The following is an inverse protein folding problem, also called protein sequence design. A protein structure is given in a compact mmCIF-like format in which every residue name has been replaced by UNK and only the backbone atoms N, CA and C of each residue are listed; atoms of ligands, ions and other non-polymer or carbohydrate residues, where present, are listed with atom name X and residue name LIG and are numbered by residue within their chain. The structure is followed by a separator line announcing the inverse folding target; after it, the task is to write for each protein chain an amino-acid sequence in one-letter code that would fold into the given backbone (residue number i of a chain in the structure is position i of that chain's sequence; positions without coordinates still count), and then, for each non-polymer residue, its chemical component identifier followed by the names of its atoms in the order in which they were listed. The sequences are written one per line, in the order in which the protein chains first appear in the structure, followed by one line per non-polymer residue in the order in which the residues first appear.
data_IF_459255318063
#
_entry.id   IF_459255318063
#
_cell.length_a   1.000
_cell.length_b   1.000
_cell.length_c   1.000
_cell.angle_alpha   90.00
_cell.angle_beta   90.00
_cell.angle_gamma   90.00
#
_symmetry.space_group_name_H-M   'P 1'
#
loop_
_entity.id
_entity.type
_entity.pdbx_description
1 polymer ?
#
# COMPACT_ATOMS: atom_id res chain seq x y z
N UNK A 1 21.39 2.36 -31.97
CA UNK A 1 19.88 2.51 -31.22
C UNK A 1 19.23 1.35 -32.08
N UNK A 2 18.79 0.41 -31.60
CA UNK A 2 17.78 -0.48 -32.15
C UNK A 2 16.64 -0.91 -30.81
N UNK A 3 15.55 -0.20 -30.63
CA UNK A 3 14.41 -0.69 -30.15
C UNK A 3 14.44 -0.11 -29.05
N UNK A 4 14.34 1.03 -28.94
CA UNK A 4 13.49 1.64 -27.43
C UNK A 4 12.55 2.55 -28.05
N UNK A 5 10.73 1.71 -27.49
CA UNK A 5 9.86 2.56 -27.62
C UNK A 5 9.94 3.74 -25.95
N UNK A 6 9.11 4.60 -26.64
CA UNK A 6 9.33 5.57 -25.71
C UNK A 6 7.42 6.28 -25.40
N UNK A 7 7.01 5.90 -24.21
CA UNK A 7 5.79 5.86 -23.58
C UNK A 7 5.52 7.22 -23.08
N UNK A 8 4.98 8.36 -23.72
CA UNK A 8 4.94 9.61 -22.59
C UNK A 8 3.57 9.39 -22.27
N UNK A 9 3.78 9.85 -20.86
CA UNK A 9 2.31 9.83 -20.03
C UNK A 9 2.00 11.18 -20.08
N UNK A 10 0.79 11.79 -20.50
CA UNK A 10 0.56 13.38 -20.61
C UNK A 10 0.58 13.86 -18.95
N UNK A 11 0.44 13.13 -18.02
CA UNK A 11 0.21 13.88 -16.74
C UNK A 11 1.94 13.84 -15.85
N UNK A 12 2.55 13.79 -16.15
CA UNK A 12 3.94 13.58 -15.25
C UNK A 12 5.21 13.82 -15.96
N UNK A 13 5.24 14.15 -17.21
CA UNK A 13 6.30 13.86 -18.22
C UNK A 13 7.20 13.31 -17.82
N UNK A 14 7.01 11.84 -17.55
CA UNK A 14 8.01 11.04 -17.41
C UNK A 14 7.91 10.11 -18.91
N UNK A 15 9.37 9.83 -18.83
CA UNK A 15 9.88 8.63 -20.05
C UNK A 15 10.21 7.78 -19.55
N UNK A 16 9.45 6.53 -20.40
CA UNK A 16 10.04 5.21 -20.02
C UNK A 16 10.71 4.78 -21.40
N UNK A 17 11.93 4.49 -21.04
CA UNK A 17 13.07 3.70 -21.85
C UNK A 17 13.28 2.10 -21.65
N UNK A 18 12.74 1.78 -22.85
CA UNK A 18 12.85 0.39 -22.36
C UNK A 18 13.91 -0.44 -23.09
N UNK A 19 14.85 -1.20 -22.47
CA UNK A 19 15.95 -1.71 -22.90
C UNK A 19 15.75 -3.57 -22.85
N UNK A 20 14.89 -3.77 -23.63
CA UNK A 20 14.94 -5.44 -23.55
C UNK A 20 13.55 -5.57 -22.56
N UNK A 21 13.33 -6.38 -21.37
CA UNK A 21 12.70 -6.39 -20.55
C UNK A 21 12.74 -5.38 -19.41
N UNK A 22 14.00 -4.42 -19.41
CA UNK A 22 14.14 -3.36 -18.18
C UNK A 22 13.55 -2.16 -18.65
N UNK A 23 12.73 -1.45 -18.07
CA UNK A 23 12.08 0.60 -17.90
C UNK A 23 12.83 1.07 -17.25
N UNK A 24 13.19 1.94 -17.97
CA UNK A 24 14.16 3.01 -16.90
C UNK A 24 12.89 4.48 -17.13
N UNK A 25 12.79 4.84 -15.88
CA UNK A 25 11.66 5.79 -15.58
C UNK A 25 12.61 7.27 -16.23
N UNK A 26 12.31 8.54 -17.03
CA UNK A 26 13.42 9.50 -16.99
C UNK A 26 12.08 10.67 -16.37
N UNK A 27 12.75 11.32 -15.92
CA UNK A 27 11.50 12.41 -15.58
C UNK A 27 12.66 13.84 -15.11
N UNK A 28 11.96 14.86 -15.11
CA UNK A 28 12.38 16.22 -14.88
C UNK A 28 12.52 16.09 -13.55
N UNK A 29 13.58 17.52 -13.09
CA UNK A 29 13.03 17.67 -11.66
C UNK A 29 12.21 18.74 -11.67
N UNK A 30 11.17 18.57 -10.32
CA UNK A 30 10.08 19.35 -9.83
C UNK A 30 10.83 20.26 -8.69
N UNK A 31 10.02 21.22 -9.24
CA UNK A 31 9.99 22.47 -7.92
C UNK A 31 9.09 21.92 -7.07
N UNK A 32 9.03 22.91 -5.96
CA UNK A 32 8.22 22.85 -4.53
C UNK A 32 7.32 23.90 -4.37
N UNK A 33 5.99 23.52 -4.89
CA UNK A 33 4.60 24.45 -4.96
C UNK A 33 4.24 24.94 -3.73
N UNK A 34 4.12 26.09 -2.74
CA UNK A 34 4.00 26.82 -1.89
C UNK A 34 2.20 26.94 -1.94
N UNK A 35 1.69 26.83 -2.59
CA UNK A 35 0.48 27.00 -3.51
C UNK A 35 -0.17 26.63 -4.85
N UNK A 36 0.04 24.76 -4.25
CA UNK A 36 -0.53 24.04 -5.04
C UNK A 36 -2.39 24.18 -5.38
N UNK A 37 -2.55 24.90 -6.74
CA UNK A 37 -4.07 24.58 -6.92
C UNK A 37 -4.79 22.83 -6.72
N UNK A 38 -5.08 22.77 -6.16
CA UNK A 38 -5.86 21.53 -5.27
C UNK A 38 -7.15 21.65 -6.04
N UNK A 39 -7.72 20.68 -7.01
CA UNK A 39 -9.42 20.33 -6.89
C UNK A 39 -10.04 20.07 -6.11
N UNK A 40 -11.32 20.05 -6.07
CA UNK A 40 -12.51 19.62 -4.88
C UNK A 40 -12.30 18.23 -4.10
N UNK A 41 -11.50 17.62 -4.83
CA UNK A 41 -10.80 16.12 -3.86
C UNK A 41 -9.32 16.31 -4.00
N UNK A 42 -8.86 16.96 -3.73
CA UNK A 42 -7.50 17.82 -2.64
C UNK A 42 -6.19 16.99 -3.99
N UNK A 43 -6.98 16.70 -5.40
CA UNK A 43 -5.80 16.66 -6.38
C UNK A 43 -5.13 18.15 -6.75
N UNK A 44 -3.60 17.51 -6.89
CA UNK A 44 -3.10 18.71 -7.60
C UNK A 44 -3.03 19.22 -8.59
N UNK A 45 -3.39 20.33 -9.65
CA UNK A 45 -3.91 20.61 -10.68
C UNK A 45 -2.61 20.99 -12.02
N UNK A 46 -1.38 21.08 -10.72
CA UNK A 46 -0.48 21.47 -11.81
C UNK A 46 1.12 21.22 -10.59
N UNK A 47 1.43 20.40 -10.67
CA UNK A 47 2.06 19.32 -10.50
C UNK A 47 3.19 19.24 -11.09
N UNK A 48 3.39 20.07 -12.24
CA UNK A 48 4.52 20.02 -13.54
C UNK A 48 5.52 21.64 -13.17
N UNK A 49 6.00 22.24 -12.36
CA UNK A 49 6.45 22.85 -12.39
C UNK A 49 8.21 22.42 -12.63
N UNK A 50 9.35 22.94 -13.20
CA UNK A 50 10.32 22.36 -13.46
C UNK A 50 10.97 23.48 -12.31
N UNK A 51 11.93 22.06 -11.37
CA UNK A 51 12.93 22.78 -10.11
C UNK A 51 14.41 22.51 -10.54
N UNK A 52 14.69 22.54 -9.36
CA UNK A 52 16.26 22.52 -9.33
C UNK A 52 16.52 20.76 -8.40
N UNK A 53 17.27 20.08 -8.80
CA UNK A 53 17.48 18.83 -8.10
C UNK A 53 17.29 19.09 -6.49
N UNK A 54 18.00 20.00 -5.82
CA UNK A 54 18.06 20.63 -4.55
C UNK A 54 16.08 20.07 -3.96
N UNK A 55 15.84 20.96 -4.50
CA UNK A 55 14.06 21.44 -4.56
C UNK A 55 13.62 20.07 -4.73
N UNK A 56 13.70 19.18 -5.44
CA UNK A 56 13.09 17.82 -6.20
C UNK A 56 13.27 16.98 -4.68
N UNK A 57 14.95 17.17 -4.53
CA UNK A 57 14.94 16.24 -2.99
C UNK A 57 14.22 16.81 -1.93
N UNK A 58 13.83 18.12 -1.61
CA UNK A 58 13.23 18.96 -0.36
C UNK A 58 11.86 18.02 -0.89
N UNK A 59 11.34 18.21 -1.25
CA UNK A 59 9.54 17.56 -1.60
C UNK A 59 9.54 16.17 -1.63
N UNK A 60 10.60 15.19 -1.18
CA UNK A 60 10.95 13.60 -1.79
C UNK A 60 10.26 13.46 -0.14
N UNK A 61 9.52 12.18 0.65
CA UNK A 61 8.80 11.94 1.93
C UNK A 61 10.16 11.51 2.66
N UNK A 62 10.87 10.95 2.29
CA UNK A 62 12.47 10.20 3.62
C UNK A 62 13.56 11.18 2.74
N UNK A 63 14.41 10.81 3.70
CA UNK A 63 15.96 11.60 3.69
C UNK A 63 16.63 10.11 2.65
N UNK A 64 16.56 8.92 2.94
CA UNK A 64 17.14 7.80 2.02
C UNK A 64 16.12 7.66 0.90
N UNK A 65 15.07 8.39 0.85
CA UNK A 65 14.75 8.52 -0.73
C UNK A 65 15.32 9.81 -1.76
N UNK A 66 15.87 10.60 -1.03
CA UNK A 66 16.38 11.63 -1.81
C UNK A 66 17.73 11.91 -2.23
N UNK A 67 18.28 10.60 -2.54
CA UNK A 67 19.91 10.24 -2.69
C UNK A 67 19.69 10.77 -4.41
N UNK A 68 20.50 11.19 -5.08
CA UNK A 68 20.85 11.03 -6.52
C UNK A 68 22.41 10.86 -6.73
N UNK A 69 22.45 9.44 -7.93
CA UNK A 69 23.90 9.18 -8.17
C UNK A 69 24.02 10.01 -9.90
N UNK A 70 25.13 10.60 -9.86
CA UNK A 70 25.60 11.28 -10.96
C UNK A 70 26.51 9.94 -11.84
N UNK A 71 26.51 9.22 -12.72
CA UNK A 71 27.17 8.39 -13.06
C UNK A 71 28.17 9.14 -13.89
N UNK A 72 28.40 10.27 -14.47
CA UNK A 72 29.31 10.67 -15.28
C UNK A 72 30.25 11.48 -14.25
N UNK A 73 30.26 11.83 -13.08
CA UNK A 73 31.02 12.54 -12.50
C UNK A 73 31.01 11.78 -11.25
N UNK A 74 30.63 10.36 -10.91
CA UNK A 74 30.86 9.05 -10.26
C UNK A 74 30.75 9.69 -9.10
N UNK A 75 29.15 11.06 -8.79
CA UNK A 75 29.30 11.68 -7.54
C UNK A 75 28.11 11.27 -7.03
N UNK A 76 27.51 10.91 -5.34
CA UNK A 76 26.22 10.93 -4.59
C UNK A 76 26.38 12.37 -4.29
N UNK A 77 24.63 12.74 -4.56
CA UNK A 77 24.25 13.89 -3.90
C UNK A 77 23.73 13.47 -2.82
N UNK A 78 23.52 14.04 -1.71
CA UNK A 78 23.10 14.38 -0.47
C UNK A 78 22.07 15.51 -0.24
N UNK A 79 21.20 15.60 -0.12
CA UNK A 79 20.88 17.47 0.54
C UNK A 79 20.38 17.02 1.89
N UNK A 80 19.86 15.94 2.40
CA UNK A 80 19.20 15.82 3.46
C UNK A 80 19.61 14.58 4.66
N UNK A 81 20.92 14.60 4.18
CA UNK A 81 22.01 13.40 5.45
C UNK A 81 21.25 12.03 5.04
N UNK A 82 21.22 11.58 3.77
CA UNK A 82 20.28 10.19 3.49
C UNK A 82 20.90 9.40 3.72
N UNK A 83 22.40 9.57 3.30
CA UNK A 83 23.60 8.48 3.55
C UNK A 83 23.83 7.95 5.42
N UNK A 84 23.89 9.35 6.00
CA UNK A 84 23.82 9.11 7.60
C UNK A 84 22.75 8.08 8.12
N UNK A 85 21.72 8.61 7.46
CA UNK A 85 20.09 7.88 8.19
C UNK A 85 20.11 6.25 7.29
N UNK A 86 20.57 6.32 6.20
CA UNK A 86 21.14 4.89 5.98
C UNK A 86 22.49 4.14 6.70
N UNK A 87 23.19 4.81 6.84
CA UNK A 87 24.45 3.75 7.96
C UNK A 87 23.28 3.41 9.26
N UNK A 88 22.41 4.32 10.12
CA UNK A 88 22.69 4.27 10.88
C UNK A 88 21.02 3.28 11.26
N UNK A 89 20.49 3.38 9.96
CA UNK A 89 19.19 1.76 9.43
C UNK A 89 18.15 3.05 10.33
N UNK A 90 17.81 4.61 9.79
CA UNK A 90 16.68 5.10 10.53
C UNK A 90 16.30 5.47 9.45
N UNK A 91 15.01 5.44 10.08
CA UNK A 91 13.64 6.40 8.63
C UNK A 91 13.21 7.75 9.37
N UNK A 92 13.50 8.24 8.58
CA UNK A 92 13.39 10.12 8.85
C UNK A 92 12.78 10.62 7.61
N UNK A 93 11.31 11.14 8.20
CA UNK A 93 10.74 12.18 7.41
C UNK A 93 11.40 13.69 6.87
N UNK A 94 11.78 14.32 5.61
CA UNK A 94 12.13 15.67 5.11
C UNK A 94 10.92 16.44 5.62
N UNK A 95 11.50 17.57 6.41
CA UNK A 95 10.85 18.63 6.43
C UNK A 95 10.31 18.39 8.22
N UNK A 96 9.17 19.25 8.30
CA UNK A 96 8.27 18.65 9.73
C UNK A 96 7.86 18.00 9.16
N UNK A 97 7.73 16.78 10.70
CA UNK A 97 7.13 16.09 10.23
C UNK A 97 4.99 15.60 10.45
N UNK A 98 5.05 16.47 11.34
CA UNK A 98 3.48 17.10 11.33
C UNK A 98 2.91 17.49 10.52
N UNK A 99 3.51 18.38 9.64
CA UNK A 99 3.07 19.50 8.69
C UNK A 99 2.98 18.27 7.21
N UNK A 100 4.01 17.24 7.39
CA UNK A 100 4.34 16.42 5.95
C UNK A 100 3.44 15.08 6.16
N UNK A 101 3.05 14.55 7.12
CA UNK A 101 1.69 13.71 7.48
C UNK A 101 0.72 14.54 7.14
N UNK A 102 0.23 16.05 7.22
CA UNK A 102 -0.99 16.16 6.94
C UNK A 102 -1.39 17.24 5.51
N UNK A 103 0.14 16.81 4.89
CA UNK A 103 0.00 17.16 3.33
C UNK A 103 -0.48 16.36 2.84
N UNK A 104 -0.05 15.00 3.21
CA UNK A 104 -0.16 13.39 2.50
C UNK A 104 0.16 12.28 3.16
N UNK A 105 -1.42 11.87 4.63
CA UNK A 105 -1.62 11.17 5.38
C UNK A 105 -0.95 9.81 4.87
N UNK A 106 -0.66 9.42 3.77
CA UNK A 106 -0.19 8.03 2.92
C UNK A 106 1.25 8.00 3.53
N UNK A 107 1.91 8.91 3.75
CA UNK A 107 3.45 9.13 4.48
C UNK A 107 2.99 8.15 5.42
N UNK A 108 2.38 8.41 6.36
CA UNK A 108 2.32 7.16 7.71
C UNK A 108 2.42 5.51 7.03
N UNK A 109 1.97 5.73 6.30
CA UNK A 109 1.92 3.84 6.12
C UNK A 109 3.32 3.54 4.95
N UNK A 110 3.31 4.61 4.76
CA UNK A 110 4.98 4.28 3.76
C UNK A 110 5.96 4.18 4.37
N UNK A 111 5.83 5.24 6.02
CA UNK A 111 6.73 4.68 7.37
C UNK A 111 6.57 3.23 7.85
N UNK A 112 5.50 2.81 8.34
CA UNK A 112 5.33 1.42 8.31
C UNK A 112 5.72 0.65 7.28
N UNK A 113 5.87 0.41 6.02
CA UNK A 113 6.02 -0.38 4.84
C UNK A 113 8.00 -0.05 4.84
N UNK A 114 8.39 0.61 5.00
CA UNK A 114 9.89 1.24 4.35
C UNK A 114 10.58 0.55 6.19
N UNK A 115 10.29 0.77 7.05
CA UNK A 115 10.05 0.19 8.56
C UNK A 115 10.06 -1.30 8.39
N UNK A 116 9.52 -2.18 8.14
CA UNK A 116 9.48 -3.18 7.87
C UNK A 116 10.16 -3.98 6.58
N UNK A 117 10.17 -3.28 5.47
CA UNK A 117 10.87 -3.70 4.90
C UNK A 117 12.59 -4.14 4.94
N UNK A 118 13.03 -2.43 5.95
CA UNK A 118 14.36 -2.21 5.57
C UNK A 118 15.08 -2.74 6.75
N UNK A 119 13.79 -3.05 7.81
CA UNK A 119 14.58 -3.44 9.59
C UNK A 119 15.20 -2.19 10.04
N UNK A 120 14.45 -0.84 9.48
CA UNK A 120 15.00 0.30 10.01
C UNK A 120 14.09 1.06 11.24
N UNK A 121 14.92 1.48 12.35
CA UNK A 121 13.94 2.33 12.97
C UNK A 121 13.66 3.54 12.83
N UNK A 122 12.22 4.29 13.47
CA UNK A 122 11.63 5.50 13.28
C UNK A 122 12.37 6.21 13.85
N UNK A 123 12.93 7.23 13.21
CA UNK A 123 13.04 8.73 14.26
C UNK A 123 12.16 9.03 14.97
N UNK A 124 12.48 9.71 15.67
CA UNK A 124 11.56 9.80 17.14
C UNK A 124 10.81 11.05 16.75
N UNK A 125 11.49 12.22 16.00
CA UNK A 125 10.40 13.26 15.97
C UNK A 125 9.42 12.84 14.28
N UNK A 126 10.18 11.66 13.54
CA UNK A 126 9.31 11.47 12.91
C UNK A 126 8.15 10.35 13.28
N UNK A 127 8.24 10.08 14.20
CA UNK A 127 7.48 9.02 15.07
C UNK A 127 6.35 10.11 15.60
N UNK A 128 6.73 11.08 15.96
CA UNK A 128 5.92 11.21 17.33
C UNK A 128 4.41 11.93 17.66
N UNK A 129 3.86 12.47 15.92
CA UNK A 129 2.74 13.05 15.27
C UNK A 129 1.97 11.61 15.16
N UNK A 130 2.94 10.19 14.87
CA UNK A 130 2.12 9.89 13.48
C UNK A 130 0.71 8.80 14.21
N UNK A 131 0.67 8.76 15.46
CA UNK A 131 -0.55 8.21 16.25
C UNK A 131 -1.88 9.08 16.74
N UNK A 132 -1.62 10.50 16.66
CA UNK A 132 -2.33 12.15 16.86
C UNK A 132 -2.78 12.14 15.52
N UNK A 133 -2.29 11.68 14.42
CA UNK A 133 -2.94 12.09 13.18
C UNK A 133 -2.74 10.74 12.12
N UNK A 134 -2.96 9.09 12.88
CA UNK A 134 -3.31 8.66 12.66
C UNK A 134 -5.13 8.08 11.36
N UNK A 135 -6.11 9.42 12.36
CA UNK A 135 -6.70 9.58 11.81
C UNK A 135 -7.40 10.22 10.48
N UNK A 136 -6.35 10.61 10.02
CA UNK A 136 -6.31 11.26 9.08
C UNK A 136 -6.23 10.52 7.77
N UNK A 137 -5.70 9.02 7.98
CA UNK A 137 -5.99 8.27 7.27
C UNK A 137 -7.27 8.26 6.24
N UNK A 138 -8.37 8.32 7.20
CA UNK A 138 -9.47 8.18 6.61
C UNK A 138 -9.76 9.04 5.19
N UNK A 139 -9.00 10.08 5.02
CA UNK A 139 -9.03 11.07 4.29
C UNK A 139 -8.88 11.05 3.07
N UNK A 140 -7.65 9.95 3.01
CA UNK A 140 -7.13 9.53 1.99
C UNK A 140 -8.33 9.13 1.00
N UNK A 141 -7.85 9.24 -0.46
CA UNK A 141 -8.66 8.38 -1.43
C UNK A 141 -8.30 7.17 -1.99
N UNK A 142 -9.21 6.59 -2.02
CA UNK A 142 -9.85 4.97 -1.87
C UNK A 142 -9.03 4.28 -2.82
N UNK A 143 -8.58 4.66 -4.01
CA UNK A 143 -7.74 4.05 -4.70
C UNK A 143 -6.50 4.67 -4.62
N UNK A 144 -6.05 5.44 -3.88
CA UNK A 144 -4.86 5.97 -3.49
C UNK A 144 -4.45 4.95 -2.21
N UNK A 145 -5.53 4.88 -1.52
CA UNK A 145 -5.10 3.91 -0.22
C UNK A 145 -4.73 2.44 -0.79
N UNK A 146 -5.65 1.95 -1.58
CA UNK A 146 -5.38 0.62 -2.39
C UNK A 146 -3.78 0.06 -2.54
N UNK A 147 -3.39 1.32 -4.10
CA UNK A 147 -2.54 1.30 -4.06
C UNK A 147 -1.14 1.10 -3.49
N UNK A 148 -1.46 1.75 -2.16
CA UNK A 148 -0.16 1.74 -1.05
C UNK A 148 -0.34 0.41 0.01
N UNK A 149 -2.08 0.15 -0.03
CA UNK A 149 -1.79 -1.32 0.96
C UNK A 149 -1.57 -2.68 -0.23
N UNK A 150 -1.74 -2.61 -1.71
CA UNK A 150 -0.96 -3.53 -2.43
C UNK A 150 -0.04 -3.01 -2.06
N UNK A 151 1.12 -2.40 -2.13
CA UNK A 151 2.15 -2.30 -2.15
C UNK A 151 2.72 -2.62 -0.84
N UNK A 152 2.54 -3.08 0.04
CA UNK A 152 2.44 -3.32 1.17
C UNK A 152 2.55 -4.74 1.48
N UNK A 153 1.21 -5.23 0.86
CA UNK A 153 0.88 -6.59 1.09
C UNK A 153 1.58 -8.09 0.61
N UNK A 154 2.14 -7.03 -0.84
CA UNK A 154 3.10 -7.56 -1.87
C UNK A 154 4.90 -7.63 -1.80
N UNK A 155 5.12 -7.01 -0.33
CA UNK A 155 6.25 -6.22 -0.37
C UNK A 155 7.34 -7.22 -0.02
N UNK A 156 6.86 -8.64 0.40
CA UNK A 156 7.63 -9.76 0.98
C UNK A 156 7.70 -9.36 2.40
N UNK A 157 7.31 -8.77 3.00
CA UNK A 157 7.24 -8.27 4.30
C UNK A 157 5.80 -7.57 4.89
N UNK A 158 4.80 -8.37 4.58
CA UNK A 158 3.48 -8.08 4.60
C UNK A 158 2.83 -8.16 6.03
N UNK A 159 3.46 -9.53 6.54
CA UNK A 159 3.26 -9.61 7.89
C UNK A 159 4.03 -8.85 9.28
N UNK A 160 5.22 -8.53 8.86
CA UNK A 160 6.10 -7.56 9.42
C UNK A 160 5.12 -5.89 9.32
N UNK A 161 4.93 -5.49 8.06
CA UNK A 161 4.14 -4.07 8.05
C UNK A 161 3.06 -4.30 8.55
N UNK A 162 1.93 -5.66 9.08
CA UNK A 162 1.13 -5.13 9.63
C UNK A 162 1.35 -5.02 10.81
N UNK A 163 2.06 -5.87 11.50
CA UNK A 163 2.80 -5.38 12.54
C UNK A 163 3.35 -3.91 13.10
N UNK A 164 4.08 -3.32 12.15
CA UNK A 164 4.25 -1.83 12.22
C UNK A 164 3.02 -0.86 12.13
N UNK A 165 2.13 -1.44 11.39
CA UNK A 165 1.25 -0.41 11.09
C UNK A 165 -0.14 -0.51 12.63
N UNK A 166 -0.01 -1.99 13.18
CA UNK A 166 -0.63 -2.27 14.71
C UNK A 166 0.13 -1.41 15.64
N UNK A 167 1.54 -1.58 15.51
CA UNK A 167 2.45 -0.89 16.88
C UNK A 167 1.85 1.16 16.67
N UNK A 168 1.74 1.43 15.30
CA UNK A 168 1.81 2.99 15.23
C UNK A 168 0.34 3.25 15.51
N UNK A 169 -0.51 2.66 15.28
CA UNK A 169 -1.74 2.85 15.91
C UNK A 169 -2.76 3.10 14.33
N UNK A 170 -2.14 2.76 13.21
CA UNK A 170 -2.26 2.85 11.90
C UNK A 170 -2.60 2.09 11.32
N UNK A 171 -3.93 0.96 11.79
CA UNK A 171 -4.31 -0.27 10.82
C UNK A 171 -5.98 0.07 11.35
N UNK A 172 -6.66 0.91 11.96
CA UNK A 172 -7.91 1.09 11.82
C UNK A 172 -8.41 1.94 10.68
N UNK A 173 -9.21 0.94 10.26
CA UNK A 173 -9.87 1.94 8.85
C UNK A 173 -9.54 1.56 7.41
N UNK A 174 -8.20 0.97 7.68
CA UNK A 174 -7.52 0.19 6.25
C UNK A 174 -8.24 -0.53 5.76
N UNK A 175 -8.51 -2.17 6.43
CA UNK A 175 -9.32 -2.77 5.88
C UNK A 175 -10.12 -3.57 7.36
N UNK A 176 -11.43 -2.70 7.84
CA UNK A 176 -12.24 -2.60 8.78
C UNK A 176 -12.39 -3.79 9.42
N UNK A 177 -12.71 -4.72 8.33
CA UNK A 177 -12.99 -6.31 8.35
C UNK A 177 -11.47 -7.01 9.04
N UNK A 178 -10.54 -6.65 8.42
CA UNK A 178 -9.02 -7.19 9.20
C UNK A 178 -9.45 -6.71 10.80
N UNK A 179 -9.75 -5.56 11.13
CA UNK A 179 -9.57 -5.04 12.38
C UNK A 179 -10.39 -6.01 13.47
N UNK A 180 -11.78 -6.54 13.19
CA UNK A 180 -12.55 -7.36 13.44
C UNK A 180 -11.95 -9.27 13.22
N UNK A 181 -10.88 -9.52 12.68
CA UNK A 181 -10.12 -10.45 12.21
C UNK A 181 -9.29 -10.55 13.35
N UNK A 182 -8.41 -9.85 13.62
CA UNK A 182 -7.01 -9.48 14.17
C UNK A 182 -7.70 -9.87 15.82
N UNK A 183 -8.52 -9.17 16.52
CA UNK A 183 -9.17 -9.35 17.49
C UNK A 183 -9.88 -10.75 17.78
N UNK A 184 -10.16 -11.66 16.71
CA UNK A 184 -10.65 -13.03 16.91
C UNK A 184 -9.02 -14.26 17.01
N UNK A 185 -8.74 -14.67 17.87
CA UNK A 185 -7.74 -15.85 17.79
C UNK A 185 -7.36 -16.63 16.60
N UNK A 186 -8.30 -17.33 16.16
CA UNK A 186 -8.67 -18.23 15.05
C UNK A 186 -8.74 -17.21 13.77
N UNK A 187 -8.89 -16.03 13.46
CA UNK A 187 -8.69 -14.59 12.34
C UNK A 187 -7.18 -14.74 12.14
N UNK A 188 -6.57 -14.54 13.38
CA UNK A 188 -5.32 -13.37 13.84
C UNK A 188 -4.71 -14.74 13.39
N UNK A 189 -4.90 -16.20 13.58
CA UNK A 189 -3.96 -16.74 13.17
C UNK A 189 -4.16 -17.37 11.80
N UNK A 190 -5.06 -17.00 10.71
CA UNK A 190 -5.33 -17.47 9.63
C UNK A 190 -4.61 -16.41 8.78
N UNK A 191 -5.01 -15.43 8.97
CA UNK A 191 -4.25 -14.04 8.64
C UNK A 191 -2.74 -14.01 8.73
N UNK A 192 -2.10 -14.53 9.99
CA UNK A 192 -0.74 -14.33 10.24
C UNK A 192 -0.21 -15.49 8.95
N UNK A 193 -0.76 -16.87 8.66
CA UNK A 193 -0.01 -17.88 7.96
C UNK A 193 -0.42 -17.30 6.31
N UNK A 194 -1.74 -16.93 6.13
CA UNK A 194 -1.53 -16.26 4.95
C UNK A 194 -0.65 -15.20 4.71
N UNK A 195 -0.04 -14.55 4.92
CA UNK A 195 1.07 -13.07 5.00
C UNK A 195 2.35 -13.66 5.12
N UNK A 196 2.30 -14.53 5.87
CA UNK A 196 3.87 -15.62 6.15
C UNK A 196 4.03 -16.45 4.59
N UNK A 197 2.91 -16.61 4.09
CA UNK A 197 2.86 -17.95 2.77
C UNK A 197 3.09 -16.76 2.00
N UNK A 198 2.31 -15.53 1.89
CA UNK A 198 2.41 -14.87 0.63
C UNK A 198 3.96 -13.79 0.76
N UNK A 199 4.82 -13.84 1.40
CA UNK A 199 6.09 -12.96 2.04
C UNK A 199 7.06 -14.29 1.22
N UNK A 200 6.70 -15.36 1.50
CA UNK A 200 7.76 -16.58 1.17
C UNK A 200 7.65 -16.19 -0.42
N UNK A 201 6.34 -16.60 -0.61
CA UNK A 201 6.21 -16.39 -2.35
C UNK A 201 7.00 -14.99 -3.11
N UNK A 202 6.59 -13.55 -2.46
CA UNK A 202 7.50 -13.01 -2.73
C UNK A 202 8.60 -13.28 -2.96
N UNK A 203 9.60 -13.45 -2.02
CA UNK A 203 11.14 -13.35 -1.98
C UNK A 203 11.68 -14.35 -2.50
N UNK A 204 10.87 -15.95 -2.61
CA UNK A 204 11.12 -16.81 -3.57
C UNK A 204 10.51 -16.51 -5.59
N UNK A 205 10.65 -15.06 -5.80
CA UNK A 205 10.72 -14.73 -6.89
C UNK A 205 9.30 -15.25 -7.54
N UNK A 206 8.43 -15.83 -6.72
CA UNK A 206 6.78 -16.52 -7.13
C UNK A 206 6.08 -15.41 -7.82
N UNK A 207 4.98 -15.52 -8.66
CA UNK A 207 3.85 -14.40 -9.28
C UNK A 207 3.09 -14.69 -7.59
N UNK A 208 1.87 -13.33 -7.23
CA UNK A 208 0.98 -13.19 -6.27
C UNK A 208 -0.04 -12.83 -6.94
N UNK A 209 -1.54 -13.22 -6.76
CA UNK A 209 -2.70 -12.95 -7.45
C UNK A 209 -3.03 -11.93 -6.27
N UNK A 210 -3.27 -10.75 -6.36
CA UNK A 210 -3.85 -9.61 -5.46
C UNK A 210 -5.56 -10.01 -4.72
N UNK A 211 -6.08 -10.50 -5.98
CA UNK A 211 -7.24 -11.44 -6.21
C UNK A 211 -7.04 -12.18 -4.99
N UNK A 212 -6.23 -13.40 -5.13
CA UNK A 212 -6.18 -14.30 -4.08
C UNK A 212 -5.82 -14.02 -2.72
N UNK A 213 -5.31 -12.88 -2.53
CA UNK A 213 -4.68 -12.49 -1.05
C UNK A 213 -5.58 -11.79 -0.75
N UNK A 214 -6.41 -10.87 -1.18
CA UNK A 214 -7.87 -10.16 -0.93
C UNK A 214 -9.06 -11.01 -0.47
N UNK A 215 -9.23 -12.09 -0.93
CA UNK A 215 -9.99 -13.37 -1.19
C UNK A 215 -9.96 -14.08 0.62
N UNK A 216 -8.87 -14.19 0.72
CA UNK A 216 -7.89 -14.61 1.72
C UNK A 216 -8.29 -14.37 3.09
N UNK A 217 -7.80 -12.97 2.77
CA UNK A 217 -8.05 -11.46 4.26
C UNK A 217 -9.40 -11.28 4.48
N UNK A 218 -10.36 -11.50 3.61
CA UNK A 218 -11.84 -10.87 3.42
C UNK A 218 -12.63 -12.46 4.17
N UNK A 219 -12.06 -13.57 4.03
CA UNK A 219 -12.65 -14.90 4.11
C UNK A 219 -13.71 -14.78 4.94
N UNK A 220 -13.43 -14.90 6.18
CA UNK A 220 -13.86 -14.87 7.55
C UNK A 220 -14.81 -13.87 7.71
N UNK A 221 -15.50 -12.62 7.34
CA UNK A 221 -16.75 -11.93 7.25
C UNK A 221 -17.57 -12.39 6.05
N UNK A 222 -17.02 -13.13 5.36
CA UNK A 222 -17.73 -13.72 4.17
C UNK A 222 -18.40 -15.13 5.06
N UNK A 223 -17.58 -16.16 5.64
CA UNK A 223 -17.59 -17.21 6.08
C UNK A 223 -19.26 -17.43 6.84
N UNK A 224 -18.84 -16.35 8.55
CA UNK A 224 -19.64 -15.87 9.04
C UNK A 224 -21.05 -15.71 8.74
N UNK A 225 -21.56 -14.86 7.62
CA UNK A 225 -22.25 -14.07 6.75
C UNK A 225 -22.94 -15.24 6.33
N UNK A 226 -22.53 -15.72 5.38
CA UNK A 226 -22.95 -17.43 4.80
C UNK A 226 -23.59 -18.41 6.10
N UNK A 227 -22.70 -18.58 6.92
CA UNK A 227 -23.09 -19.61 8.07
C UNK A 227 -24.81 -18.56 8.99
N UNK A 228 -24.70 -17.84 8.68
CA UNK A 228 -25.73 -17.07 9.48
C UNK A 228 -26.98 -17.64 8.55
N UNK A 229 -26.72 -17.51 7.07
CA UNK A 229 -28.01 -17.49 6.12
C UNK A 229 -28.33 -18.85 5.87
N UNK A 230 -27.32 -19.89 6.13
CA UNK A 230 -27.63 -21.31 6.39
C UNK A 230 -28.21 -21.56 7.74
N UNK A 231 -28.00 -21.00 8.80
CA UNK A 231 -28.64 -21.12 10.23
C UNK A 231 -30.10 -20.40 10.17
N UNK A 232 -30.20 -19.34 9.00
CA UNK A 232 -31.54 -18.98 8.54
C UNK A 232 -32.44 -19.73 7.84
N UNK A 233 -32.05 -20.91 7.23
CA UNK A 233 -32.71 -21.95 6.23
C UNK A 233 -32.68 -21.72 5.13
N UNK A 234 -31.54 -20.42 4.53
CA UNK A 234 -31.58 -20.29 2.84
C UNK A 234 -30.67 -21.25 1.99
N UNK A 235 -30.95 -22.14 1.34
CA UNK A 235 -29.69 -22.87 0.21
C UNK A 235 -28.49 -22.35 0.08
N UNK A 236 -27.42 -23.27 0.01
CA UNK A 236 -26.04 -23.11 0.20
C UNK A 236 -25.40 -21.99 -0.58
N UNK A 237 -25.72 -21.89 -1.75
CA UNK A 237 -25.28 -20.88 -2.84
C UNK A 237 -26.15 -19.79 -2.92
N UNK A 238 -27.14 -19.26 -2.72
CA UNK A 238 -28.08 -18.09 -2.62
C UNK A 238 -26.93 -17.15 -1.32
N UNK A 239 -27.02 -18.40 -0.14
CA UNK A 239 -26.73 -17.34 0.97
C UNK A 239 -25.23 -16.99 0.91
N UNK A 240 -24.45 -17.58 0.40
CA UNK A 240 -22.82 -17.38 0.53
C UNK A 240 -22.74 -16.41 -0.97
N UNK A 241 -23.67 -16.31 -2.28
CA UNK A 241 -23.74 -15.23 -3.43
C UNK A 241 -24.11 -13.84 -1.94
N UNK A 242 -25.27 -14.06 -1.26
CA UNK A 242 -25.65 -12.60 -0.88
C UNK A 242 -24.52 -12.35 0.41
N UNK A 243 -23.73 -13.22 0.83
CA UNK A 243 -23.02 -12.85 2.07
C UNK A 243 -21.57 -12.28 0.90
N UNK A 244 -21.12 -12.41 -0.53
CA UNK A 244 -20.22 -12.17 -0.50
C UNK A 244 -20.12 -10.44 -1.24
N UNK A 245 -21.96 -10.20 -1.61
CA UNK A 245 -22.16 -9.15 -2.13
C UNK A 245 -21.99 -8.47 -0.79
N UNK A 246 -22.45 -8.66 0.24
CA UNK A 246 -22.70 -7.64 1.37
C UNK A 246 -21.05 -7.40 1.95
N UNK A 247 -20.15 -8.32 1.67
CA UNK A 247 -18.82 -7.98 2.37
C UNK A 247 -18.47 -7.42 1.31
N UNK A 248 -18.43 -7.00 0.52
CA UNK A 248 -17.79 -6.34 -0.77
C UNK A 248 -18.46 -4.87 -0.75
N UNK A 249 -19.92 -4.60 -0.90
CA UNK A 249 -20.15 -3.58 -0.61
C UNK A 249 -19.89 -2.71 0.54
N UNK A 250 -19.30 -3.52 2.37
CA UNK A 250 -18.99 -2.75 3.11
C UNK A 250 -17.12 -1.99 2.92
N UNK A 251 -16.84 -3.65 2.16
CA UNK A 251 -15.83 -3.09 1.86
C UNK A 251 -15.35 -2.02 1.11
N UNK A 252 -16.64 -1.68 -0.35
CA UNK A 252 -15.83 -1.01 -1.13
C UNK A 252 -16.04 0.50 -0.51
N UNK A 253 -16.73 0.78 0.51
CA UNK A 253 -16.83 1.75 0.96
C UNK A 253 -15.50 2.45 1.35
N UNK A 254 -14.57 1.86 1.66
CA UNK A 254 -13.24 2.19 2.17
C UNK A 254 -11.93 2.09 1.49
N UNK A 255 -12.05 0.94 0.46
CA UNK A 255 -11.13 0.48 -0.19
C UNK A 255 -11.47 -0.39 -1.68
N UNK A 256 -11.19 0.75 -2.91
CA UNK A 256 -11.15 0.89 -3.86
C UNK A 256 -10.70 -0.77 -4.44
N UNK A 257 -11.27 -1.67 -4.24
CA UNK A 257 -11.08 -2.73 -5.13
C UNK A 257 -10.85 -2.74 -6.13
N UNK A 258 -9.99 -3.25 -6.82
CA UNK A 258 -10.37 -2.80 -8.80
C UNK A 258 -10.78 -4.13 -9.15
N UNK A 259 -11.84 -4.14 -10.21
CA UNK A 259 -12.97 -5.11 -10.68
C UNK A 259 -12.54 -6.16 -11.39
N UNK A 260 -11.01 -6.47 -11.70
CA UNK A 260 -10.27 -7.49 -11.96
C UNK A 260 -10.30 -8.08 -10.97
N UNK A 261 -9.86 -7.37 -9.36
CA UNK A 261 -9.23 -8.38 -8.24
C UNK A 261 -10.79 -9.25 -7.80
N UNK A 262 -11.84 -8.32 -7.45
CA UNK A 262 -12.98 -8.59 -7.40
C UNK A 262 -14.22 -10.05 -7.98
N UNK A 263 -13.59 -10.24 -9.24
CA UNK A 263 -13.55 -11.17 -9.84
C UNK A 263 -13.27 -12.66 -9.54
N UNK A 264 -11.76 -12.52 -9.50
CA UNK A 264 -11.26 -13.47 -8.70
C UNK A 264 -11.59 -13.66 -7.25
N UNK A 265 -11.87 -12.99 -6.42
CA UNK A 265 -12.38 -12.69 -4.83
C UNK A 265 -13.69 -13.72 -4.99
N UNK A 266 -14.85 -13.43 -6.03
CA UNK A 266 -16.00 -14.32 -6.42
C UNK A 266 -15.69 -15.48 -6.71
N UNK A 267 -15.13 -15.59 -7.51
CA UNK A 267 -14.62 -17.17 -8.34
C UNK A 267 -13.92 -18.09 -6.72
N UNK A 268 -13.12 -17.31 -6.36
CA UNK A 268 -12.65 -17.85 -5.00
C UNK A 268 -13.22 -18.73 -3.91
N UNK A 269 -14.09 -17.76 -3.64
CA UNK A 269 -15.02 -18.06 -2.42
C UNK A 269 -16.53 -18.62 -2.91
N UNK A 270 -17.06 -18.51 -4.46
CA UNK A 270 -17.88 -20.07 -4.71
C UNK A 270 -17.49 -21.18 -4.95
N UNK A 271 -16.52 -21.11 -4.77
CA UNK A 271 -15.48 -22.84 -4.38
C UNK A 271 -15.68 -23.61 -3.22
N UNK A 272 -15.71 -22.18 -2.22
CA UNK A 272 -15.67 -22.95 -0.83
C UNK A 272 -16.77 -24.33 -0.93
N UNK A 273 -17.75 -24.10 -0.91
CA UNK A 273 -19.01 -25.21 -0.76
C UNK A 273 -18.23 -26.24 -1.36
N UNK A 274 -17.56 -26.37 -2.10
CA UNK A 274 -16.83 -27.69 -2.77
C UNK A 274 -15.70 -28.34 -1.74
N UNK A 275 -15.45 -27.57 -0.93
CA UNK A 275 -14.47 -28.27 -0.49
C UNK A 275 -14.66 -28.40 1.14
N UNK A 276 -15.70 -27.90 1.85
CA UNK A 276 -16.19 -28.22 2.87
C UNK A 276 -17.19 -29.59 2.47
N UNK A 277 -17.79 -30.19 1.56
CA UNK A 277 -18.80 -31.03 1.21
C UNK A 277 -17.36 -32.64 1.20
N UNK A 278 -15.79 -31.97 0.97
CA UNK A 278 -14.61 -32.69 1.34
C UNK A 278 -14.43 -33.53 2.47
N UNK A 279 -14.42 -32.67 3.18
CA UNK A 279 -14.07 -32.46 4.96
C UNK A 279 -14.50 -33.06 5.99
N UNK A 280 -15.79 -33.70 5.42
CA UNK A 280 -17.12 -34.46 6.29
C UNK A 280 -17.11 -35.87 5.44
#
# INVERSE_FOLDING_TARGET
LVGSEMCIRDSFQIVHVIFGRETIEVSTFRAIQDDAETDEHGRVLRDNVWGTQAEDAARRDFTINALYYDPVADLLLDYHDGVRDLKKRTLRIIGDPTQRFREDPVRMLRVARFVAKLGFSIEPKTRAPIRSLAPLISNIPSARLFDEMLKLLVSGHALACLHELRREGLHHGLLPMLDVILDQPDGERFVTVALERTDQRVLAGKTISPGFLFATLLWQPVRERWQKGLAAGQPSVPALSEAIDQALDDQARQLAIQRRHIADMREIWMMQPRFERRTG
#
